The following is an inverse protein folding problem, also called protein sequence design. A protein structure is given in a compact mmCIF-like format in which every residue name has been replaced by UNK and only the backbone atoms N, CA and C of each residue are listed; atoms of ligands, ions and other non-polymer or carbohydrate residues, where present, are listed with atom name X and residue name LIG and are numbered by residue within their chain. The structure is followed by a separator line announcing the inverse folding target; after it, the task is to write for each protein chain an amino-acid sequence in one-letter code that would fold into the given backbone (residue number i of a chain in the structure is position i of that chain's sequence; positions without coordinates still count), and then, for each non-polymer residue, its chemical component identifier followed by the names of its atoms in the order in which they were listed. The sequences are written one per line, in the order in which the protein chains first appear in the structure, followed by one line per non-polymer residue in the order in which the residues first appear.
data_IF_391690963900
#
_entry.id   IF_391690963900
#
_cell.length_a   1.000
_cell.length_b   1.000
_cell.length_c   1.000
_cell.angle_alpha   90.00
_cell.angle_beta   90.00
_cell.angle_gamma   90.00
#
_symmetry.space_group_name_H-M   'P 1'
#
loop_
_entity.id
_entity.type
_entity.pdbx_description
1 polymer ?
#
# COMPACT_ATOMS: atom_id res chain seq x y z
N UNK A 1 31.77 1.25 15.45
CA UNK A 1 30.78 0.48 14.57
C UNK A 1 30.24 0.85 13.20
N UNK A 2 29.90 -0.37 12.69
CA UNK A 2 29.48 0.66 10.99
C UNK A 2 27.93 0.89 11.44
N UNK A 3 27.27 2.05 10.48
CA UNK A 3 26.36 2.40 10.75
C UNK A 3 25.46 1.69 9.74
N UNK A 4 24.31 1.71 9.50
CA UNK A 4 23.18 0.90 8.44
C UNK A 4 22.12 1.84 8.85
N UNK A 5 21.29 2.45 7.27
CA UNK A 5 20.34 3.45 7.58
C UNK A 5 19.02 2.22 7.06
N UNK A 6 18.13 2.24 7.44
CA UNK A 6 17.18 1.86 6.46
C UNK A 6 15.76 2.63 6.16
N UNK A 7 15.85 2.95 4.86
CA UNK A 7 14.77 4.43 4.40
C UNK A 7 13.31 3.61 4.50
N UNK A 8 13.31 2.43 4.30
CA UNK A 8 12.35 2.07 3.89
C UNK A 8 11.56 2.51 2.61
N UNK A 9 11.13 3.93 2.33
CA UNK A 9 10.10 4.32 1.80
C UNK A 9 10.71 5.71 1.47
N UNK A 10 10.84 6.78 0.75
CA UNK A 10 10.98 7.99 -0.01
C UNK A 10 9.79 8.81 0.56
N UNK A 11 9.81 9.21 2.05
CA UNK A 11 8.53 9.48 3.12
C UNK A 11 8.57 11.04 2.17
N UNK A 12 9.55 11.82 1.55
CA UNK A 12 9.39 12.87 0.45
C UNK A 12 8.49 12.73 -0.47
N UNK A 13 8.85 11.94 -1.33
CA UNK A 13 8.08 11.19 -2.47
C UNK A 13 6.21 11.30 -1.96
N UNK A 14 6.05 11.28 -0.75
CA UNK A 14 4.87 10.81 -0.22
C UNK A 14 3.68 12.49 -0.35
N UNK A 15 4.83 13.03 0.49
CA UNK A 15 4.47 14.43 0.93
C UNK A 15 3.95 15.30 -0.94
N UNK A 16 5.13 15.01 -1.69
CA UNK A 16 4.71 15.61 -3.19
C UNK A 16 3.72 15.16 -4.06
N UNK A 17 3.58 13.77 -3.63
CA UNK A 17 2.11 12.94 -4.24
C UNK A 17 0.75 13.91 -3.09
N UNK A 18 1.02 13.83 -1.97
CA UNK A 18 -0.32 14.82 -1.43
C UNK A 18 -0.30 15.93 -1.88
N UNK A 19 1.02 16.82 -1.88
CA UNK A 19 0.69 17.92 -2.57
C UNK A 19 0.19 18.55 -3.81
N UNK A 20 0.57 17.69 -4.95
CA UNK A 20 -0.27 17.37 -6.31
C UNK A 20 -2.05 17.58 -5.78
N UNK A 21 -2.52 17.22 -4.69
CA UNK A 21 -4.05 16.49 -4.55
C UNK A 21 -4.31 17.87 -3.75
N UNK A 22 -3.54 18.87 -3.05
CA UNK A 22 -4.48 19.54 -1.95
C UNK A 22 -4.29 21.22 -2.85
N UNK A 23 -5.25 22.08 -2.11
CA UNK A 23 -4.81 23.22 -2.34
C UNK A 23 -5.16 24.24 -0.88
N UNK A 24 -4.91 25.76 -1.16
CA UNK A 24 -4.97 26.22 0.29
C UNK A 24 -3.91 26.21 1.02
N UNK A 25 -4.16 26.39 2.36
CA UNK A 25 -2.69 26.45 3.06
C UNK A 25 -1.98 25.09 3.55
N UNK A 26 -2.53 23.71 3.33
CA UNK A 26 -2.26 22.38 3.24
C UNK A 26 -1.17 22.22 1.87
N UNK A 27 -1.38 22.85 0.95
CA UNK A 27 -0.75 22.81 0.12
C UNK A 27 0.58 23.55 -0.08
N UNK A 28 0.52 24.32 0.65
CA UNK A 28 2.20 25.20 1.46
C UNK A 28 2.54 24.48 2.39
N UNK A 29 1.85 23.64 3.39
CA UNK A 29 2.60 22.95 4.70
C UNK A 29 2.96 21.42 3.54
N UNK A 30 2.73 21.20 2.50
CA UNK A 30 3.15 19.57 2.37
C UNK A 30 4.35 19.87 1.02
N UNK A 31 4.32 21.01 1.08
CA UNK A 31 5.36 21.68 0.17
C UNK A 31 6.69 21.68 0.85
N UNK A 32 6.45 22.59 2.10
CA UNK A 32 7.29 22.71 3.32
C UNK A 32 8.05 21.84 3.75
N UNK A 33 7.04 20.43 3.94
CA UNK A 33 7.66 19.54 4.94
C UNK A 33 8.08 18.64 3.98
N UNK A 34 7.55 18.22 2.71
CA UNK A 34 8.27 17.96 1.77
C UNK A 34 9.65 17.86 1.33
N UNK A 35 9.51 19.18 1.01
CA UNK A 35 11.48 19.86 1.18
C UNK A 35 12.15 19.72 2.39
N UNK A 36 11.56 19.66 3.58
CA UNK A 36 12.00 19.88 4.71
C UNK A 36 12.81 18.16 4.84
N UNK A 37 11.77 17.41 4.45
CA UNK A 37 11.76 16.03 4.53
C UNK A 37 13.35 15.11 3.21
N UNK A 38 12.13 16.20 1.99
CA UNK A 38 13.90 15.72 1.26
C UNK A 38 15.31 16.40 1.43
N UNK A 39 15.53 17.48 2.24
CA UNK A 39 16.91 17.40 2.80
C UNK A 39 16.86 16.75 3.60
N UNK A 40 16.12 16.58 4.16
CA UNK A 40 16.74 15.34 5.60
C UNK A 40 17.26 14.16 4.77
N UNK A 41 16.69 13.36 4.17
CA UNK A 41 16.83 11.90 3.86
C UNK A 41 18.48 12.17 2.92
N UNK A 42 18.88 13.45 2.11
CA UNK A 42 20.02 13.59 1.80
C UNK A 42 20.75 13.71 2.73
N UNK A 43 20.88 14.53 3.72
CA UNK A 43 21.80 14.62 4.66
C UNK A 43 22.05 13.53 5.42
N UNK A 44 20.99 12.45 5.62
CA UNK A 44 21.33 11.53 6.49
C UNK A 44 21.91 9.97 5.49
N UNK A 45 21.78 10.13 4.19
CA UNK A 45 22.75 9.48 3.20
C UNK A 45 24.75 9.62 3.53
N UNK A 46 24.95 11.01 4.18
CA UNK A 46 26.37 11.30 4.66
C UNK A 46 26.35 10.78 5.93
N UNK A 47 25.76 10.32 6.19
CA UNK A 47 25.82 10.10 8.23
C UNK A 47 25.94 8.91 8.55
N UNK A 48 25.71 7.69 7.73
CA UNK A 48 25.88 6.31 7.81
C UNK A 48 26.59 5.58 6.41
N UNK A 49 26.82 4.81 6.90
CA UNK A 49 28.06 3.76 6.00
C UNK A 49 27.52 3.27 4.77
N UNK A 50 26.36 3.04 5.38
CA UNK A 50 25.74 1.73 4.35
C UNK A 50 23.74 2.33 4.38
N UNK A 51 23.34 2.50 3.28
CA UNK A 51 22.12 3.22 2.91
C UNK A 51 21.31 2.03 2.21
N UNK A 52 20.14 1.36 2.82
CA UNK A 52 18.88 0.90 2.18
C UNK A 52 17.71 1.29 2.07
N UNK A 53 17.35 0.98 0.38
CA UNK A 53 15.65 1.06 0.69
C UNK A 53 15.05 -0.27 -0.42
N UNK A 54 13.85 -0.35 -0.32
CA UNK A 54 13.11 -1.89 -0.72
C UNK A 54 12.96 -0.81 -1.85
N UNK A 55 12.60 0.02 -2.58
CA UNK A 55 12.51 0.48 -4.16
C UNK A 55 13.73 1.33 -4.86
N UNK A 56 13.79 0.55 -6.35
CA UNK A 56 14.38 1.21 -7.12
C UNK A 56 14.23 2.86 -7.41
N UNK A 57 12.37 3.08 -7.38
CA UNK A 57 11.94 4.34 -7.84
C UNK A 57 12.14 5.21 -6.68
N UNK A 58 11.95 4.69 -5.41
CA UNK A 58 12.45 5.98 -3.89
C UNK A 58 13.67 5.67 -4.24
N UNK A 59 14.56 5.11 -4.89
CA UNK A 59 16.44 4.98 -4.60
C UNK A 59 16.49 6.49 -5.77
N UNK A 60 16.13 6.63 -6.99
CA UNK A 60 16.02 7.24 -8.03
C UNK A 60 15.40 9.09 -7.05
N UNK A 61 14.27 8.39 -6.75
CA UNK A 61 13.82 9.78 -6.15
C UNK A 61 14.45 10.61 -5.09
N UNK A 62 15.57 9.99 -4.46
CA UNK A 62 16.01 10.48 -3.68
C UNK A 62 17.33 11.06 -3.75
N UNK A 63 17.66 10.44 -4.96
CA UNK A 63 19.28 10.34 -5.49
C UNK A 63 19.07 11.86 -6.33
N UNK A 64 17.66 11.77 -6.95
CA UNK A 64 17.42 13.30 -7.64
C UNK A 64 17.56 14.56 -7.18
N UNK A 65 17.59 14.29 -5.75
CA UNK A 65 17.21 15.87 -4.66
C UNK A 65 19.21 15.39 -4.45
N UNK A 66 20.32 14.84 -4.67
CA UNK A 66 21.50 14.80 -4.44
C UNK A 66 22.36 15.77 -5.00
N UNK A 67 22.67 16.79 -4.75
CA UNK A 67 24.17 17.41 -5.52
C UNK A 67 25.01 16.80 -5.39
N UNK A 68 26.20 17.08 -6.32
CA UNK A 68 27.17 16.66 -5.76
C UNK A 68 27.56 15.08 -6.37
N UNK A 69 28.74 14.37 -5.36
CA UNK A 69 28.94 12.99 -5.62
C UNK A 69 27.45 11.82 -5.06
N UNK A 70 27.31 11.09 -6.21
CA UNK A 70 25.58 10.14 -5.61
C UNK A 70 26.61 9.22 -4.67
N UNK A 71 25.85 9.06 -3.51
CA UNK A 71 25.98 8.13 -2.51
C UNK A 71 25.76 6.96 -2.96
N UNK A 72 25.93 5.55 -2.53
CA UNK A 72 25.31 4.41 -2.45
C UNK A 72 24.21 4.00 -2.09
N UNK A 73 23.03 3.79 -2.49
CA UNK A 73 22.27 2.91 -1.66
C UNK A 73 21.77 1.72 -2.25
N UNK A 74 21.68 1.17 -1.53
CA UNK A 74 21.46 -0.85 -1.88
C UNK A 74 19.80 -0.40 -1.70
N UNK A 75 19.17 -1.64 -3.21
CA UNK A 75 18.08 -1.63 -3.03
C UNK A 75 18.11 -3.12 -2.73
N UNK A 76 17.30 -3.08 -1.41
CA UNK A 76 16.38 -4.70 -1.16
C UNK A 76 15.13 -4.61 -0.73
N UNK A 77 14.69 -5.07 -1.64
CA UNK A 77 13.16 -5.28 -2.13
C UNK A 77 12.39 -6.33 -0.83
N UNK A 78 11.26 -5.86 -0.76
CA UNK A 78 10.40 -6.72 -0.12
C UNK A 78 10.08 -7.95 -0.25
N UNK A 79 10.04 -8.70 0.52
CA UNK A 79 9.53 -10.45 -0.09
C UNK A 79 8.65 -10.85 1.00
N UNK A 80 8.18 -12.02 0.44
CA UNK A 80 6.79 -13.17 0.89
C UNK A 80 7.11 -14.64 0.97
N UNK A 81 7.33 -14.69 2.20
CA UNK A 81 7.88 -16.20 3.00
C UNK A 81 6.83 -16.97 1.64
N UNK A 82 7.17 -17.65 0.50
CA UNK A 82 6.21 -19.02 0.20
C UNK A 82 5.75 -19.99 0.97
N UNK A 83 4.62 -19.93 1.96
CA UNK A 83 4.14 -21.73 2.18
C UNK A 83 3.41 -22.24 1.53
N UNK A 84 3.99 -23.23 0.66
CA UNK A 84 3.02 -23.61 -0.56
C UNK A 84 1.81 -24.32 0.24
N UNK A 85 1.71 -25.02 2.09
CA UNK A 85 0.10 -25.01 2.25
C UNK A 85 -0.68 -24.41 2.30
N UNK A 86 -0.13 -22.92 2.23
CA UNK A 86 -1.30 -21.57 1.83
C UNK A 86 -1.29 -20.78 0.30
N UNK A 87 -1.23 -22.44 -0.72
CA UNK A 87 -1.70 -22.00 -2.14
C UNK A 87 -3.60 -22.63 -2.00
N UNK A 88 -3.80 -21.50 -2.80
CA UNK A 88 -5.37 -21.80 -3.71
C UNK A 88 -4.97 -23.10 -3.74
N UNK A 89 -6.38 -23.65 -3.56
CA UNK A 89 -6.89 -24.54 -4.21
C UNK A 89 -8.48 -24.47 -4.44
N UNK A 90 -8.02 -24.27 -6.42
CA UNK A 90 -9.05 -24.01 -7.31
C UNK A 90 -10.64 -24.20 -6.60
N UNK A 91 -11.16 -25.31 -6.14
CA UNK A 91 -11.72 -25.64 -5.80
C UNK A 91 -12.76 -24.90 -4.66
N UNK A 92 -11.65 -24.40 -3.78
CA UNK A 92 -12.28 -23.16 -2.44
C UNK A 92 -12.45 -21.84 -3.17
N UNK A 93 -12.52 -21.75 -4.08
CA UNK A 93 -12.76 -20.07 -4.83
C UNK A 93 -13.77 -19.38 -4.65
N UNK A 94 -13.93 -18.94 -3.99
CA UNK A 94 -15.56 -17.88 -3.45
C UNK A 94 -15.77 -16.70 -4.60
N UNK A 95 -16.96 -16.78 -5.19
CA UNK A 95 -17.22 -15.44 -5.34
C UNK A 95 -17.41 -14.38 -4.79
N UNK A 96 -15.77 -13.55 -4.67
CA UNK A 96 -15.44 -12.62 -4.09
C UNK A 96 -14.20 -11.94 -4.17
N UNK A 97 -14.62 -10.68 -4.25
CA UNK A 97 -13.10 -9.41 -4.28
C UNK A 97 -12.41 -9.39 -2.93
N UNK A 98 -11.66 -8.93 -2.67
CA UNK A 98 -10.76 -8.87 -1.59
C UNK A 98 -9.90 -7.93 -1.56
N UNK A 99 -9.85 -6.80 -0.71
CA UNK A 99 -9.03 -5.68 -0.45
C UNK A 99 -8.41 -6.29 1.33
N UNK A 100 -7.22 -6.35 1.04
CA UNK A 100 -6.45 -6.09 2.23
C UNK A 100 -5.50 -5.27 2.58
N UNK A 101 -5.49 -4.44 3.85
CA UNK A 101 -5.36 -3.53 4.65
C UNK A 101 -5.34 -3.26 6.08
N UNK A 102 -4.61 -2.64 6.89
CA UNK A 102 -4.85 -1.92 7.98
C UNK A 102 -5.47 -0.04 7.83
N UNK A 103 -7.26 -0.43 8.36
CA UNK A 103 -8.24 0.64 7.54
C UNK A 103 -8.23 2.10 8.51
N UNK A 104 -6.99 2.48 9.36
CA UNK A 104 -6.59 3.48 9.57
C UNK A 104 -5.67 4.19 8.99
N UNK A 105 -4.89 3.51 7.82
CA UNK A 105 -3.81 4.10 6.97
C UNK A 105 -4.74 5.06 5.51
N UNK A 106 -4.67 6.09 5.55
CA UNK A 106 -5.07 7.14 4.63
C UNK A 106 -5.32 6.14 3.44
N UNK A 107 -3.78 5.74 2.51
CA UNK A 107 -3.94 5.41 1.03
C UNK A 107 -5.19 3.98 1.14
N UNK A 108 -5.31 3.45 1.84
CA UNK A 108 -6.09 2.04 1.70
C UNK A 108 -7.76 2.88 2.34
N UNK A 109 -7.98 3.75 2.96
CA UNK A 109 -9.04 4.01 3.17
C UNK A 109 -9.78 4.77 2.02
N UNK A 110 -8.82 5.38 1.08
CA UNK A 110 -8.82 6.13 0.27
C UNK A 110 -9.07 5.37 -0.90
N UNK A 111 -8.59 3.94 -0.89
CA UNK A 111 -8.63 2.91 -1.90
C UNK A 111 -9.91 2.11 -1.86
N UNK A 112 -10.42 1.57 -0.68
CA UNK A 112 -11.69 1.03 -0.51
C UNK A 112 -12.61 1.70 -0.72
N UNK A 113 -12.95 2.98 -0.35
CA UNK A 113 -13.78 4.03 -0.58
C UNK A 113 -14.01 4.68 -1.74
N UNK A 114 -12.48 4.55 -2.68
CA UNK A 114 -12.79 4.81 -4.47
C UNK A 114 -13.91 3.61 -4.48
N UNK A 115 -13.09 2.18 -4.51
CA UNK A 115 -13.35 1.63 -5.21
C UNK A 115 -15.33 0.83 -4.76
N UNK A 116 -15.60 1.19 -3.73
CA UNK A 116 -17.01 1.22 -3.32
C UNK A 116 -17.89 1.63 -4.20
N UNK A 117 -17.48 3.04 -4.15
CA UNK A 117 -18.36 4.38 -4.47
C UNK A 117 -18.53 4.31 -6.10
N UNK A 118 -17.38 4.16 -6.79
CA UNK A 118 -16.79 4.66 -8.41
C UNK A 118 -16.58 3.37 -9.27
N UNK A 119 -16.18 2.03 -8.26
CA UNK A 119 -16.07 0.80 -9.47
C UNK A 119 -16.94 -0.11 -8.90
N UNK A 120 -17.26 -0.39 -7.80
CA UNK A 120 -17.91 -1.53 -7.73
C UNK A 120 -19.44 -1.39 -7.86
N UNK A 121 -19.71 -0.86 -7.75
CA UNK A 121 -21.91 -0.34 -8.35
C UNK A 121 -21.71 -1.03 -10.05
N UNK A 122 -20.41 -0.55 -10.92
CA UNK A 122 -20.88 -1.09 -12.12
C UNK A 122 -20.23 -3.05 -12.15
N UNK A 123 -19.74 -3.34 -11.59
CA UNK A 123 -19.46 -4.66 -11.14
C UNK A 123 -20.75 -5.25 -10.68
N UNK A 124 -21.51 -4.79 -9.82
CA UNK A 124 -22.77 -5.72 -9.26
C UNK A 124 -24.29 -5.01 -10.19
N UNK A 125 -24.02 -4.65 -11.41
CA UNK A 125 -24.81 -4.40 -12.38
C UNK A 125 -25.25 -5.53 -13.18
N UNK A 126 -23.52 -6.38 -13.10
CA UNK A 126 -23.87 -7.56 -14.08
C UNK A 126 -23.25 -8.62 -12.81
N UNK A 127 -23.30 -8.79 -11.70
CA UNK A 127 -22.67 -10.01 -11.02
C UNK A 127 -23.17 -9.33 -9.40
N UNK A 128 -24.84 -9.49 -9.50
CA UNK A 128 -25.40 -9.16 -8.46
C UNK A 128 -25.32 -9.50 -7.17
N UNK A 129 -24.84 -10.67 -7.13
CA UNK A 129 -24.33 -11.39 -5.26
C UNK A 129 -23.17 -11.60 -5.38
N UNK A 130 -22.30 -10.97 -5.91
CA UNK A 130 -20.63 -10.72 -6.04
C UNK A 130 -20.49 -9.70 -4.37
N UNK A 131 -19.77 -10.64 -3.49
CA UNK A 131 -19.04 -9.85 -2.26
C UNK A 131 -18.28 -9.44 -2.66
N UNK A 132 -17.71 -7.69 -1.96
CA UNK A 132 -16.26 -6.92 -1.69
C UNK A 132 -16.22 -7.24 0.09
N UNK A 133 -15.10 -7.94 0.28
CA UNK A 133 -14.30 -7.97 1.62
C UNK A 133 -13.35 -6.75 1.68
N UNK A 134 -13.66 -6.17 2.98
CA UNK A 134 -12.35 -5.46 3.08
C UNK A 134 -12.07 -6.12 4.78
N UNK A 135 -10.80 -6.65 4.27
CA UNK A 135 -10.04 -7.26 5.29
C UNK A 135 -8.77 -6.06 6.20
N UNK A 136 -9.03 -5.78 7.21
CA UNK A 136 -8.05 -5.70 7.69
C UNK A 136 -8.31 -4.49 9.35
N UNK A 137 -7.51 -4.23 10.28
CA UNK A 137 -7.46 -3.94 11.67
C UNK A 137 -7.88 -2.24 11.36
N UNK A 138 -8.58 -2.09 12.83
CA UNK A 138 -8.99 -0.41 13.14
C UNK A 138 -9.58 0.48 12.30
N UNK A 139 -10.35 -0.36 11.40
CA UNK A 139 -11.22 0.34 10.40
C UNK A 139 -11.86 2.09 10.62
N UNK A 140 -12.06 2.96 10.12
CA UNK A 140 -12.45 4.08 10.49
C UNK A 140 -13.91 4.25 10.27
N UNK A 141 -14.67 4.94 10.92
CA UNK A 141 -16.01 5.03 10.66
C UNK A 141 -16.31 5.30 9.37
N UNK A 142 -15.92 6.19 8.38
CA UNK A 142 -15.93 5.97 6.94
C UNK A 142 -15.77 4.97 6.48
N UNK A 143 -15.31 3.95 6.81
CA UNK A 143 -14.70 2.50 6.05
C UNK A 143 -16.18 1.78 6.77
N UNK A 144 -16.32 1.95 7.94
CA UNK A 144 -17.63 0.90 8.21
C UNK A 144 -18.82 1.68 8.03
N UNK A 145 -19.31 2.90 7.56
CA UNK A 145 -20.27 3.17 6.58
C UNK A 145 -20.53 2.31 5.33
N UNK A 146 -19.03 2.08 4.86
CA UNK A 146 -19.18 1.54 3.29
C UNK A 146 -19.96 0.00 3.40
N UNK A 147 -20.39 -1.03 4.56
CA UNK A 147 -21.27 -2.07 4.58
C UNK A 147 -22.84 -2.06 4.29
N UNK A 148 -21.94 -3.17 3.33
CA UNK A 148 -23.82 -3.40 2.82
C UNK A 148 -23.81 -5.01 2.87
N UNK A 149 -25.17 -5.45 1.95
CA UNK A 149 -25.36 -6.51 1.73
C UNK A 149 -24.40 -7.03 1.09
N UNK A 150 -23.62 -6.13 -0.29
CA UNK A 150 -22.69 -6.54 -0.61
C UNK A 150 -20.93 -6.35 -0.08
N UNK A 151 -21.04 -5.45 0.72
CA UNK A 151 -19.91 -5.04 0.75
C UNK A 151 -19.48 -5.58 2.40
N UNK A 152 -18.09 -6.58 2.85
CA UNK A 152 -18.17 -6.61 4.35
C UNK A 152 -16.73 -6.18 4.72
N UNK A 153 -17.04 -5.15 6.30
CA UNK A 153 -15.92 -5.12 6.90
C UNK A 153 -15.90 -5.54 7.74
N UNK A 154 -14.74 -6.63 7.74
CA UNK A 154 -14.71 -7.45 8.87
C UNK A 154 -13.78 -7.14 9.93
N UNK A 155 -13.44 -5.45 9.86
CA UNK A 155 -12.44 -5.42 11.11
C UNK A 155 -10.62 -6.46 11.46
N UNK A 156 -10.20 -6.20 12.38
CA UNK A 156 -9.37 -7.31 12.90
C UNK A 156 -9.66 -8.94 12.33
N UNK A 157 -8.62 -9.46 11.70
CA UNK A 157 -9.24 -11.15 11.61
C UNK A 157 -7.72 -11.57 12.04
N UNK A 158 -7.58 -13.02 12.84
CA UNK A 158 -6.59 -13.90 12.58
C UNK A 158 -5.80 -13.98 12.22
N UNK A 159 -6.29 -14.74 10.94
CA UNK A 159 -5.46 -15.05 9.54
C UNK A 159 -6.07 -14.57 8.32
N UNK A 160 -5.42 -13.93 7.73
CA UNK A 160 -5.62 -13.23 6.50
C UNK A 160 -5.79 -14.00 4.89
N UNK A 161 -4.63 -14.97 5.54
CA UNK A 161 -4.09 -15.66 4.24
C UNK A 161 -5.71 -16.73 4.23
N UNK A 162 -6.36 -16.91 4.93
CA UNK A 162 -7.70 -17.84 4.77
C UNK A 162 -8.58 -16.98 3.98
N UNK A 163 -8.55 -15.78 4.14
CA UNK A 163 -9.22 -14.70 2.49
C UNK A 163 -8.93 -14.96 1.86
N UNK A 164 -7.40 -14.99 1.71
CA UNK A 164 -6.98 -14.51 0.71
C UNK A 164 -7.01 -15.51 -0.34
N UNK A 165 -6.86 -17.11 0.44
CA UNK A 165 -7.02 -18.40 -0.42
C UNK A 165 -8.72 -18.33 -0.59
N UNK A 166 -9.37 -17.94 -0.76
CA UNK A 166 -10.73 -18.25 -1.04
C UNK A 166 -11.08 -17.03 -2.01
N UNK A 167 -10.42 -16.13 -2.18
CA UNK A 167 -10.50 -14.47 -2.87
C UNK A 167 -10.28 -15.30 -4.22
N UNK A 168 -11.57 -14.75 -5.28
CA UNK A 168 -11.40 -14.98 -7.00
C UNK A 168 -10.64 -13.92 -7.18
N UNK A 169 -10.10 -12.68 -6.86
CA UNK A 169 -9.91 -11.40 -7.28
C UNK A 169 -9.33 -10.55 -5.91
N UNK A 170 -8.16 -10.25 -5.78
CA UNK A 170 -7.53 -9.69 -4.93
C UNK A 170 -7.81 -7.83 -5.93
N UNK A 171 -7.83 -7.00 -4.87
CA UNK A 171 -7.86 -5.89 -5.60
C UNK A 171 -7.27 -4.69 -4.89
N UNK A 172 -6.36 -3.77 -5.45
CA UNK A 172 -5.40 -2.82 -4.94
C UNK A 172 -5.35 -1.40 -5.32
N UNK A 173 -6.31 -1.05 -5.37
CA UNK A 173 -6.73 0.60 -6.13
C UNK A 173 -6.54 1.73 -5.45
N UNK A 174 -4.68 1.86 -5.62
CA UNK A 174 -4.43 2.46 -4.40
C UNK A 174 -4.19 3.57 -5.83
N UNK A 175 -4.37 4.70 -4.68
CA UNK A 175 -4.06 6.32 -5.79
C UNK A 175 -3.53 7.27 -4.94
N UNK A 176 -2.91 6.59 -4.06
CA UNK A 176 -1.20 7.62 -3.09
C UNK A 176 -0.87 6.33 -2.07
N UNK A 177 0.34 6.79 -1.43
CA UNK A 177 1.19 5.69 -1.55
C UNK A 177 2.24 5.18 -2.00
N UNK A 178 3.04 5.61 -1.29
CA UNK A 178 4.87 5.17 -2.17
C UNK A 178 5.39 3.50 -1.83
N UNK A 179 6.23 2.97 -2.54
CA UNK A 179 6.96 1.65 -2.11
C UNK A 179 6.08 0.42 -2.69
N UNK A 180 6.42 -1.04 -2.79
CA UNK A 180 6.09 -2.09 -2.92
C UNK A 180 5.04 -2.44 -2.04
N UNK A 181 3.47 -2.38 -2.35
CA UNK A 181 2.61 -2.91 -1.51
C UNK A 181 2.50 -4.62 -1.04
N UNK A 182 3.11 -4.61 0.26
CA UNK A 182 3.25 -6.06 0.62
C UNK A 182 1.97 -7.18 0.50
N UNK A 183 0.49 -6.26 0.46
CA UNK A 183 -0.66 -7.09 0.13
C UNK A 183 -0.75 -7.65 -1.77
N UNK A 184 0.05 -7.07 -2.42
CA UNK A 184 0.08 -8.13 -4.11
C UNK A 184 1.33 -8.95 -3.68
N UNK A 185 2.17 -8.80 -3.10
CA UNK A 185 2.87 -9.85 -2.79
C UNK A 185 2.46 -10.91 -2.20
N UNK A 186 1.85 -10.81 -1.18
CA UNK A 186 1.16 -11.83 -0.54
C UNK A 186 0.15 -12.60 -0.97
N UNK A 187 -0.71 -11.89 -2.00
CA UNK A 187 -2.00 -12.28 -3.23
C UNK A 187 -1.18 -13.01 -4.19
N UNK A 188 -0.19 -12.34 -4.44
CA UNK A 188 0.81 -13.74 -5.92
C UNK A 188 1.59 -14.77 -4.79
N UNK A 189 1.90 -14.87 -3.33
CA UNK A 189 2.45 -15.90 -2.71
C UNK A 189 1.40 -17.55 -3.01
N UNK A 190 0.22 -16.78 -2.82
CA UNK A 190 -0.94 -17.61 -2.45
C UNK A 190 -1.62 -18.35 -3.58
N UNK A 191 -1.07 -17.87 -5.28
CA UNK A 191 -1.39 -17.93 -6.30
C UNK A 191 -3.01 -17.14 -6.58
N UNK A 192 -3.34 -16.12 -5.91
CA UNK A 192 -4.36 -15.33 -6.03
C UNK A 192 -4.61 -14.51 -7.53
N UNK A 193 -5.72 -14.19 -8.22
CA UNK A 193 -5.33 -13.19 -9.02
C UNK A 193 -5.36 -11.76 -8.87
N UNK A 194 -4.53 -10.87 -8.75
CA UNK A 194 -4.64 -9.32 -8.54
C UNK A 194 -4.85 -8.09 -9.61
#
# INVERSE_FOLDING_TARGET
SKKVLDFVDALSMDYSSANIKTKGLWHWIYTLDGYRCSKYEVDQLKVFDRNLIISDVDRRYILNSVTGELPEITVIENFVRIDKSKRIDQKNVERNILFVGAMNYEPNVTAVTYFVKEVFPSILKLYPDLKFYIVGKSPRDEVKMLASDNVIVTGFVDDVWDYLKKAMVVVTPMRSGAGLQNKILEALAVGACV
#
